data_IF_011635786698
#
_entry.id   IF_011635786698
#
_cell.length_a   1.000
_cell.length_b   1.000
_cell.length_c   1.000
_cell.angle_alpha   90.00
_cell.angle_beta   90.00
_cell.angle_gamma   90.00
#
_symmetry.space_group_name_H-M   'P 1'
#
loop_
_entity.id
_entity.type
_entity.pdbx_description
1 polymer ?
#
# COMPACT_ATOMS: atom_id res chain seq x y z
N UNK A 1 59.23 -37.49 6.57
CA UNK A 1 59.05 -38.86 7.42
C UNK A 1 58.97 -38.46 8.54
N UNK A 2 58.06 -38.46 9.16
CA UNK A 2 57.72 -38.72 10.56
C UNK A 2 56.06 -39.15 10.93
N UNK A 3 55.59 -40.22 12.07
CA UNK A 3 54.32 -40.52 11.90
C UNK A 3 53.36 -39.71 12.61
N UNK A 4 51.80 -40.59 12.60
CA UNK A 4 50.54 -40.16 13.16
C UNK A 4 50.54 -40.83 14.74
N UNK A 5 49.59 -40.42 14.93
CA UNK A 5 48.60 -40.91 15.92
C UNK A 5 47.07 -40.61 15.92
N UNK A 6 46.36 -41.94 15.18
CA UNK A 6 45.13 -41.96 15.06
C UNK A 6 44.27 -42.41 16.31
N UNK A 7 42.61 -41.44 16.43
CA UNK A 7 41.55 -42.41 16.36
C UNK A 7 41.46 -42.47 18.43
N UNK A 8 40.12 -41.95 18.25
CA UNK A 8 39.27 -42.99 19.06
C UNK A 8 37.79 -42.91 18.68
N UNK A 9 36.98 -43.83 18.52
CA UNK A 9 35.77 -44.21 18.00
C UNK A 9 34.90 -44.00 19.37
N UNK A 10 33.35 -43.78 19.24
CA UNK A 10 32.22 -44.19 19.92
C UNK A 10 31.31 -43.72 19.39
N UNK A 11 30.10 -45.05 18.82
CA UNK A 11 29.18 -44.96 18.35
C UNK A 11 28.01 -45.00 19.08
N UNK A 12 26.77 -45.09 19.20
CA UNK A 12 25.80 -44.28 19.87
C UNK A 12 25.01 -45.42 20.46
N UNK A 13 24.35 -45.13 21.75
CA UNK A 13 23.22 -46.30 21.72
C UNK A 13 21.77 -45.12 22.59
N UNK A 14 20.78 -45.50 21.97
CA UNK A 14 19.52 -45.24 22.64
C UNK A 14 18.87 -45.38 24.02
N UNK A 15 17.69 -45.13 24.18
CA UNK A 15 16.48 -45.14 25.17
C UNK A 15 16.39 -44.15 26.52
N UNK A 16 15.60 -43.59 26.70
CA UNK A 16 14.94 -43.36 27.68
C UNK A 16 13.10 -43.07 27.77
N UNK A 17 12.64 -43.76 29.14
CA UNK A 17 11.31 -43.81 29.20
C UNK A 17 10.50 -43.58 30.15
N UNK A 18 9.43 -42.51 30.41
CA UNK A 18 8.64 -41.93 30.88
C UNK A 18 8.64 -42.73 32.63
N UNK A 19 8.21 -41.18 33.58
CA UNK A 19 7.62 -40.94 34.59
C UNK A 19 6.42 -39.78 34.52
N UNK A 20 5.51 -40.77 35.56
CA UNK A 20 3.79 -39.91 35.46
C UNK A 20 4.04 -38.51 36.97
N UNK A 21 2.85 -37.89 36.97
CA UNK A 21 1.75 -37.60 36.79
C UNK A 21 1.21 -36.22 38.15
N UNK A 22 -0.09 -35.95 38.12
CA UNK A 22 -1.34 -35.80 39.25
C UNK A 22 -2.07 -34.30 39.01
N UNK A 23 -3.63 -34.54 38.90
CA UNK A 23 -4.32 -33.39 39.08
C UNK A 23 -5.11 -32.83 40.62
N UNK A 24 -5.42 -31.88 40.34
CA UNK A 24 -7.07 -31.42 41.25
C UNK A 24 -6.62 -30.47 42.04
N UNK A 25 -7.70 -29.59 43.29
CA UNK A 25 -9.58 -29.08 42.38
C UNK A 25 -9.44 -28.02 42.52
N UNK A 26 -10.78 -27.52 42.02
CA UNK A 26 -11.71 -27.06 42.14
C UNK A 26 -11.88 -24.88 42.56
N UNK A 27 -12.48 -24.13 41.65
CA UNK A 27 -12.81 -22.29 42.33
C UNK A 27 -14.41 -22.18 43.30
N UNK A 28 -14.29 -21.11 43.31
CA UNK A 28 -15.30 -20.80 43.38
C UNK A 28 -15.19 -19.03 42.29
N UNK A 29 -16.28 -18.31 41.97
CA UNK A 29 -16.66 -17.55 41.14
C UNK A 29 -17.99 -16.87 41.96
N UNK A 30 -18.85 -15.93 41.55
CA UNK A 30 -18.28 -14.18 41.25
C UNK A 30 -18.53 -12.96 41.88
N UNK A 31 -17.55 -11.71 41.69
CA UNK A 31 -18.28 -10.43 41.52
C UNK A 31 -18.04 -9.42 40.69
N UNK A 32 -18.92 -8.73 40.62
CA UNK A 32 -19.37 -7.69 39.37
C UNK A 32 -19.07 -6.44 39.40
N UNK A 33 -18.78 -5.54 38.29
CA UNK A 33 -18.65 -4.13 37.76
C UNK A 33 -17.99 -2.73 38.58
N UNK A 34 -16.75 -2.33 38.45
CA UNK A 34 -16.83 -1.03 37.86
C UNK A 34 -15.36 -0.90 37.25
N UNK A 35 -15.49 0.45 36.37
CA UNK A 35 -14.56 1.15 35.74
C UNK A 35 -13.19 0.90 35.21
N UNK A 36 -12.85 0.99 33.86
CA UNK A 36 -11.62 1.58 33.00
C UNK A 36 -10.78 1.68 33.60
N UNK A 37 -9.43 0.96 32.98
CA UNK A 37 -8.34 1.50 32.73
C UNK A 37 -6.98 0.15 32.20
N UNK A 38 -6.36 0.37 31.10
CA UNK A 38 -5.45 -0.25 30.78
C UNK A 38 -5.51 -1.81 29.74
N UNK A 39 -5.41 -0.71 28.19
CA UNK A 39 -4.75 -2.08 27.35
C UNK A 39 -3.15 -2.68 27.56
N UNK A 40 -2.92 -4.07 27.67
CA UNK A 40 -1.87 -4.30 27.93
C UNK A 40 -1.47 -4.80 25.64
N UNK A 41 -0.74 -4.64 25.16
CA UNK A 41 -0.71 -4.98 24.08
C UNK A 41 0.04 -6.69 23.75
N UNK A 42 -0.47 -6.89 23.00
CA UNK A 42 -0.36 -8.35 22.37
C UNK A 42 0.46 -8.22 21.18
N UNK A 43 1.16 -9.59 20.96
CA UNK A 43 2.38 -9.47 19.69
C UNK A 43 1.96 -9.33 18.98
N UNK A 44 3.10 -9.12 17.26
CA UNK A 44 3.06 -8.62 16.24
C UNK A 44 2.41 -9.02 15.37
N UNK A 45 1.21 -9.49 14.55
CA UNK A 45 0.94 -10.32 14.05
C UNK A 45 1.25 -9.75 12.61
N UNK A 46 1.92 -10.73 11.66
CA UNK A 46 1.90 -10.99 10.42
C UNK A 46 0.50 -11.02 9.56
N UNK A 47 -0.06 -10.16 9.09
CA UNK A 47 -1.44 -9.19 8.31
C UNK A 47 -1.32 -8.57 7.25
N UNK A 48 -2.29 -8.54 6.23
CA UNK A 48 -1.88 -7.40 5.72
C UNK A 48 -3.49 -5.92 6.05
N UNK A 49 -2.62 -5.14 6.56
CA UNK A 49 -3.43 -4.63 7.32
C UNK A 49 -4.43 -3.38 6.20
N UNK A 50 -6.05 -3.80 6.87
CA UNK A 50 -7.05 -2.95 7.16
C UNK A 50 -7.12 -1.43 7.26
N UNK A 51 -7.78 -1.03 6.54
CA UNK A 51 -8.19 1.06 6.16
C UNK A 51 -9.04 1.05 7.20
N UNK A 52 -8.95 2.48 7.81
CA UNK A 52 -10.13 2.92 8.79
C UNK A 52 -10.24 4.18 8.42
N UNK A 53 -11.70 4.82 7.91
CA UNK A 53 -11.61 6.08 7.13
C UNK A 53 -12.46 6.74 8.80
N UNK A 54 -12.20 7.93 8.22
CA UNK A 54 -12.43 8.84 9.37
C UNK A 54 -13.94 9.80 8.39
N UNK A 55 -14.62 10.20 9.29
CA UNK A 55 -15.70 10.84 9.07
C UNK A 55 -15.65 12.52 9.50
N UNK A 56 -15.33 13.15 8.53
CA UNK A 56 -14.78 14.53 8.23
C UNK A 56 -16.22 15.01 8.23
N UNK A 57 -16.92 16.18 9.85
CA UNK A 57 -18.16 16.93 9.44
C UNK A 57 -17.15 18.20 9.68
N UNK A 58 -18.27 18.96 8.69
CA UNK A 58 -17.91 20.38 8.63
C UNK A 58 -19.42 20.83 9.07
N UNK A 59 -19.22 22.33 9.29
CA UNK A 59 -19.88 22.90 9.99
C UNK A 59 -20.40 24.39 9.45
N UNK A 60 -22.14 24.95 9.46
CA UNK A 60 -22.07 25.97 9.32
C UNK A 60 -23.16 26.81 10.35
N UNK A 61 -22.70 27.38 10.87
CA UNK A 61 -23.42 28.61 11.80
C UNK A 61 -23.76 29.71 10.88
N UNK A 62 -24.45 30.53 11.24
CA UNK A 62 -25.04 31.17 12.13
C UNK A 62 -26.23 32.07 11.85
N UNK A 63 -27.30 32.82 12.67
CA UNK A 63 -28.66 33.28 12.74
C UNK A 63 -28.58 34.93 12.54
N UNK A 64 -30.20 35.29 11.91
CA UNK A 64 -30.49 36.67 12.45
C UNK A 64 -31.50 36.83 11.93
N UNK A 65 -32.36 37.41 12.25
CA UNK A 65 -33.87 38.30 12.39
C UNK A 65 -33.82 39.31 11.46
N UNK A 66 -34.99 39.91 10.89
CA UNK A 66 -36.52 40.10 11.37
C UNK A 66 -37.40 40.92 10.65
N UNK A 67 -38.95 40.68 10.80
CA UNK A 67 -39.34 41.91 10.45
C UNK A 67 -39.95 43.05 9.52
N UNK A 68 -40.83 43.30 8.70
CA UNK A 68 -42.61 43.27 9.59
C UNK A 68 -43.39 44.31 8.56
N UNK A 69 -44.56 43.84 8.17
CA UNK A 69 -45.41 45.01 7.90
C UNK A 69 -47.00 44.56 6.87
N UNK A 70 -48.11 44.32 7.02
CA UNK A 70 -49.20 45.10 7.76
C UNK A 70 -49.88 45.97 6.72
N UNK A 71 -51.32 45.63 6.47
CA UNK A 71 -52.09 46.25 6.27
C UNK A 71 -53.07 45.70 4.83
N UNK A 72 -54.97 45.38 5.22
CA UNK A 72 -55.32 45.86 6.03
C UNK A 72 -56.72 45.56 5.55
N UNK A 73 -57.64 45.26 6.16
CA UNK A 73 -59.80 44.82 6.11
C UNK A 73 -60.57 45.80 4.98
N UNK A 74 -61.25 45.20 4.59
CA UNK A 74 -62.74 44.91 5.58
C UNK A 74 -63.68 44.04 3.96
N UNK A 75 -64.26 43.31 4.86
CA UNK A 75 -65.72 43.26 4.19
C UNK A 75 -66.31 42.77 2.54
N UNK A 76 -67.35 42.16 2.55
CA UNK A 76 -68.19 40.82 3.14
C UNK A 76 -69.19 40.53 1.77
N UNK A 77 -69.38 39.44 1.34
CA UNK A 77 -70.60 38.19 1.12
C UNK A 77 -70.76 37.11 1.09
N UNK A 78 -71.74 36.33 1.84
CA UNK A 78 -72.26 34.86 1.22
C UNK A 78 -72.46 34.79 0.12
N UNK A 79 -72.07 33.61 -0.26
CA UNK A 79 -72.99 31.93 -0.89
C UNK A 79 -72.13 30.75 -0.70
N UNK A 80 -72.67 30.29 -0.15
CA UNK A 80 -73.12 28.44 -0.89
C UNK A 80 -71.25 27.67 -0.23
N UNK A 81 -71.95 26.00 0.31
CA UNK A 81 -70.84 25.73 0.27
C UNK A 81 -70.39 24.57 -0.94
N UNK A 82 -69.24 25.00 -1.63
CA UNK A 82 -68.80 24.35 -2.75
C UNK A 82 -67.50 23.21 -2.33
N UNK A 83 -67.47 22.14 -2.37
CA UNK A 83 -66.28 20.65 -1.87
C UNK A 83 -64.73 21.67 -1.53
N UNK A 84 -64.62 20.88 -0.55
CA UNK A 84 -62.81 21.23 -0.61
C UNK A 84 -62.34 21.48 -1.41
N UNK A 85 -61.69 21.74 -2.38
CA UNK A 85 -60.42 22.21 -3.36
C UNK A 85 -59.41 21.96 -1.58
N UNK A 86 -58.90 20.83 -1.62
CA UNK A 86 -57.40 20.72 -1.45
C UNK A 86 -57.02 20.88 -2.02
N UNK A 87 -56.42 22.52 -1.92
CA UNK A 87 -55.13 22.88 -2.44
C UNK A 87 -54.15 21.86 -2.20
N UNK A 88 -53.81 20.74 -2.74
CA UNK A 88 -51.91 19.93 -2.54
C UNK A 88 -51.40 21.15 -2.66
N UNK A 89 -50.89 21.81 -1.16
CA UNK A 89 -49.82 22.80 -0.69
C UNK A 89 -48.95 21.53 -0.48
N UNK A 90 -48.59 21.08 -2.07
CA UNK A 90 -46.91 19.85 -1.91
C UNK A 90 -45.93 20.75 -0.97
N UNK A 91 -45.83 20.54 0.09
CA UNK A 91 -44.99 20.78 0.83
C UNK A 91 -44.14 19.94 0.02
N UNK A 92 -42.72 21.08 -0.40
CA UNK A 92 -41.90 20.31 -1.63
C UNK A 92 -40.51 19.22 -0.56
N UNK A 93 -40.93 19.51 0.75
CA UNK A 93 -39.96 19.02 1.64
C UNK A 93 -40.44 17.45 1.74
N UNK A 94 -42.21 17.54 1.87
CA UNK A 94 -42.38 16.11 2.07
C UNK A 94 -42.53 15.28 0.79
N UNK A 95 -42.92 15.90 -0.68
CA UNK A 95 -42.49 15.55 -1.86
C UNK A 95 -41.68 14.71 -1.74
N UNK A 96 -40.19 15.62 -1.89
CA UNK A 96 -38.94 15.35 -2.01
C UNK A 96 -38.57 13.92 -0.79
N UNK A 97 -38.93 14.42 0.34
CA UNK A 97 -38.45 12.95 1.13
C UNK A 97 -39.39 11.25 0.61
N UNK A 98 -40.60 11.60 0.07
CA UNK A 98 -41.61 10.72 -0.27
C UNK A 98 -41.00 10.00 -1.55
N UNK A 99 -40.51 11.11 -2.62
CA UNK A 99 -39.99 10.58 -3.56
C UNK A 99 -38.22 9.63 -3.47
N UNK A 100 -37.54 10.26 -2.27
CA UNK A 100 -36.30 9.45 -1.99
C UNK A 100 -36.44 8.10 -1.65
N UNK A 101 -37.37 8.37 -0.35
CA UNK A 101 -37.99 7.07 0.26
C UNK A 101 -38.39 5.96 -0.90
N UNK A 102 -39.79 6.84 -1.86
CA UNK A 102 -40.11 5.48 -3.06
C UNK A 102 -38.51 4.97 -3.96
N UNK A 103 -37.72 6.37 -4.24
CA UNK A 103 -36.87 5.87 -5.09
C UNK A 103 -35.66 4.39 -4.16
N UNK A 104 -35.23 4.65 -2.92
CA UNK A 104 -35.17 3.75 -2.26
C UNK A 104 -35.44 2.60 -1.68
N UNK A 105 -36.94 2.68 -1.34
CA UNK A 105 -37.52 1.10 -1.58
C UNK A 105 -37.45 0.48 -3.23
N UNK A 106 -37.27 1.51 -4.07
CA UNK A 106 -37.29 0.94 -5.24
C UNK A 106 -35.81 -0.05 -5.71
N UNK A 107 -34.87 0.97 -5.04
CA UNK A 107 -33.31 0.45 -5.36
C UNK A 107 -33.11 -0.77 -4.70
N UNK A 108 -33.26 -1.00 -3.31
CA UNK A 108 -33.20 -1.68 -2.47
C UNK A 108 -34.29 -3.00 -2.35
N UNK A 109 -35.66 -2.79 -3.36
CA UNK A 109 -36.38 -4.06 -3.34
C UNK A 109 -35.66 -4.59 -4.69
N UNK A 110 -35.24 -3.73 -5.75
CA UNK A 110 -34.69 -4.64 -6.71
C UNK A 110 -33.38 -5.17 -6.65
N UNK A 111 -32.43 -4.62 -5.54
CA UNK A 111 -31.18 -5.43 -5.22
C UNK A 111 -31.31 -6.57 -4.28
N UNK A 112 -32.53 -6.86 -3.60
CA UNK A 112 -32.92 -7.87 -2.43
C UNK A 112 -33.93 -8.89 -3.53
N UNK A 113 -34.37 -8.19 -4.79
CA UNK A 113 -35.21 -9.18 -5.91
C UNK A 113 -34.13 -10.39 -6.95
N UNK A 114 -33.06 -9.09 -7.64
CA UNK A 114 -32.09 -9.73 -8.32
C UNK A 114 -30.78 -10.31 -7.44
N UNK A 115 -30.54 -10.00 -6.36
CA UNK A 115 -29.70 -10.53 -5.23
C UNK A 115 -29.71 -10.71 -3.96
N UNK A 116 -30.50 -11.60 -3.93
CA UNK A 116 -30.96 -11.58 -2.38
C UNK A 116 -29.97 -12.48 -1.82
N UNK A 117 -28.92 -13.31 -2.28
CA UNK A 117 -27.94 -13.41 -1.60
C UNK A 117 -26.74 -12.73 -1.14
N UNK A 118 -27.20 -10.99 -1.09
CA UNK A 118 -26.14 -10.18 -0.65
C UNK A 118 -27.23 -9.94 0.27
N UNK A 119 -28.39 -9.85 0.82
CA UNK A 119 -28.94 -9.35 2.11
C UNK A 119 -28.59 -10.36 2.84
N UNK A 120 -28.69 -11.77 2.74
CA UNK A 120 -28.34 -12.45 3.34
C UNK A 120 -26.61 -12.40 3.85
N UNK A 121 -25.71 -12.65 3.43
CA UNK A 121 -24.26 -12.47 3.58
C UNK A 121 -24.01 -11.13 4.18
N UNK A 122 -24.52 -10.15 3.38
CA UNK A 122 -24.32 -8.72 4.33
C UNK A 122 -25.61 -7.71 4.17
N UNK A 123 -26.26 -7.70 4.92
CA UNK A 123 -27.53 -7.29 5.08
C UNK A 123 -27.26 -5.85 5.43
N UNK A 124 -26.81 -5.88 6.04
CA UNK A 124 -26.14 -3.68 6.70
C UNK A 124 -25.61 -3.29 5.43
N UNK A 125 -24.25 -3.51 4.90
CA UNK A 125 -23.78 -3.01 3.54
C UNK A 125 -25.01 -3.37 2.34
N UNK A 126 -25.60 -4.68 2.16
CA UNK A 126 -26.26 -4.39 0.94
C UNK A 126 -27.18 -3.52 0.92
N UNK A 127 -28.08 -2.71 2.33
CA UNK A 127 -29.08 -1.80 2.48
C UNK A 127 -28.27 -0.15 2.47
N UNK A 128 -27.09 -0.91 3.05
CA UNK A 128 -26.14 0.96 2.88
C UNK A 128 -25.84 1.10 1.33
N UNK A 129 -25.34 0.07 0.71
CA UNK A 129 -25.12 0.61 -0.51
C UNK A 129 -26.54 0.71 -1.26
N UNK A 130 -27.75 0.48 -1.31
CA UNK A 130 -28.82 0.64 -1.82
C UNK A 130 -29.18 2.34 -1.29
N UNK A 131 -28.91 2.52 -0.39
CA UNK A 131 -28.95 3.59 0.17
C UNK A 131 -28.33 5.05 -0.68
N UNK A 132 -27.33 4.45 -0.43
CA UNK A 132 -25.97 4.88 -1.28
C UNK A 132 -25.84 5.09 -2.51
N UNK A 133 -26.86 4.21 -3.66
CA UNK A 133 -26.70 4.22 -4.84
C UNK A 133 -25.50 3.64 -5.55
N UNK A 134 -24.95 2.52 -4.33
CA UNK A 134 -23.60 1.99 -5.09
C UNK A 134 -23.66 1.08 -6.45
N UNK A 135 -22.84 1.24 -7.62
CA UNK A 135 -22.47 0.60 -8.60
C UNK A 135 -22.62 -1.11 -7.59
N UNK A 136 -23.27 -1.62 -8.15
CA UNK A 136 -23.55 -3.20 -8.04
C UNK A 136 -22.21 -4.04 -8.79
N UNK A 137 -21.36 -5.00 -8.15
CA UNK A 137 -20.13 -5.41 -8.91
C UNK A 137 -20.66 -6.31 -9.85
N UNK A 138 -20.30 -6.92 -10.45
CA UNK A 138 -20.58 -8.15 -11.50
C UNK A 138 -19.84 -9.23 -12.24
N UNK A 139 -19.84 -10.34 -12.66
CA UNK A 139 -18.92 -11.05 -13.18
C UNK A 139 -18.20 -10.78 -14.60
N UNK A 140 -19.27 -9.33 -15.49
CA UNK A 140 -18.97 -8.95 -16.93
C UNK A 140 -18.03 -7.59 -16.37
N UNK A 141 -17.94 -7.23 -15.20
CA UNK A 141 -16.79 -6.05 -14.77
C UNK A 141 -15.96 -6.34 -14.82
N UNK A 142 -15.49 -8.04 -14.04
CA UNK A 142 -14.00 -8.30 -13.97
C UNK A 142 -13.97 -8.99 -15.68
N UNK A 143 -14.65 -9.50 -15.96
CA UNK A 143 -13.84 -9.47 -17.69
C UNK A 143 -13.63 -8.79 -18.72
N UNK A 144 -14.51 -7.07 -18.25
CA UNK A 144 -14.22 -5.99 -18.81
C UNK A 144 -13.01 -5.57 -18.46
N UNK A 145 -12.53 -5.33 -16.87
CA UNK A 145 -11.44 -4.78 -16.41
C UNK A 145 -10.16 -5.79 -16.92
N UNK A 146 -10.15 -7.22 -16.72
CA UNK A 146 -8.89 -8.21 -17.22
C UNK A 146 -8.84 -7.65 -19.17
N UNK A 147 -10.19 -8.12 -19.44
CA UNK A 147 -9.77 -7.47 -21.34
C UNK A 147 -9.07 -5.96 -21.58
N UNK A 148 -9.39 -5.36 -20.70
CA UNK A 148 -9.02 -3.74 -20.89
C UNK A 148 -7.27 -4.19 -20.57
N UNK A 149 -7.26 -4.52 -19.76
CA UNK A 149 -5.86 -5.04 -19.24
C UNK A 149 -4.80 -5.47 -20.16
N UNK A 150 -5.49 -6.48 -20.68
CA UNK A 150 -5.05 -7.69 -21.89
C UNK A 150 -4.79 -6.71 -23.36
N UNK A 151 -5.74 -6.16 -23.19
CA UNK A 151 -5.76 -5.20 -24.83
C UNK A 151 -4.44 -4.25 -24.08
N UNK A 152 -4.26 -3.64 -23.60
CA UNK A 152 -3.12 -2.37 -23.32
C UNK A 152 -1.81 -3.30 -22.77
N UNK A 153 -1.73 -3.59 -22.23
CA UNK A 153 -0.86 -4.25 -21.77
C UNK A 153 0.04 -5.98 -22.14
N UNK A 154 -1.03 -6.32 -22.80
CA UNK A 154 -1.13 -7.99 -23.23
C UNK A 154 0.22 -7.98 -23.67
N UNK A 155 1.22 -7.42 -24.72
CA UNK A 155 1.89 -7.50 -25.40
C UNK A 155 3.49 -7.67 -24.57
N UNK A 156 3.15 -7.25 -23.52
CA UNK A 156 4.08 -7.12 -22.32
C UNK A 156 4.52 -8.23 -21.49
N UNK A 157 2.91 -9.21 -21.27
CA UNK A 157 2.46 -10.30 -20.50
C UNK A 157 3.15 -11.40 -20.50
N UNK A 158 3.69 -12.28 -20.51
CA UNK A 158 4.38 -13.97 -20.83
C UNK A 158 2.78 -14.42 -20.98
N UNK A 159 2.99 -14.93 -21.85
CA UNK A 159 2.00 -16.23 -21.87
C UNK A 159 1.85 -17.05 -21.20
N UNK A 160 2.26 -17.74 -20.49
CA UNK A 160 2.58 -18.53 -18.84
C UNK A 160 2.26 -17.90 -18.11
N UNK A 161 2.14 -17.18 -17.95
CA UNK A 161 1.73 -15.77 -16.63
C UNK A 161 0.73 -16.73 -16.04
N UNK A 162 0.97 -16.86 -14.56
CA UNK A 162 -0.38 -17.43 -12.94
C UNK A 162 -1.44 -16.86 -13.24
N UNK A 163 -1.69 -15.31 -13.32
CA UNK A 163 -2.88 -14.58 -13.70
C UNK A 163 -3.95 -15.13 -14.61
N UNK A 164 -3.28 -16.11 -15.65
CA UNK A 164 -4.32 -16.51 -16.79
C UNK A 164 -5.34 -17.90 -16.03
N UNK A 165 -4.68 -17.98 -14.91
CA UNK A 165 -5.30 -19.14 -14.11
C UNK A 165 -5.73 -19.02 -12.95
N UNK A 166 -5.90 -17.58 -12.83
CA UNK A 166 -6.56 -17.22 -11.42
C UNK A 166 -7.90 -17.22 -11.39
N UNK A 167 -8.56 -17.65 -10.09
CA UNK A 167 -10.26 -17.22 -9.81
C UNK A 167 -10.21 -15.85 -10.02
N UNK A 168 -11.15 -15.48 -10.17
CA UNK A 168 -12.10 -13.87 -10.15
C UNK A 168 -13.20 -14.30 -9.89
N UNK A 169 -13.69 -13.34 -8.76
CA UNK A 169 -15.12 -13.77 -8.35
C UNK A 169 -15.61 -11.98 -7.39
N UNK A 170 -16.76 -11.47 -7.50
CA UNK A 170 -17.55 -10.82 -7.01
C UNK A 170 -18.27 -11.75 -5.50
N UNK A 171 -17.42 -10.68 -4.35
CA UNK A 171 -17.69 -11.49 -3.20
C UNK A 171 -17.44 -10.80 -2.16
N UNK A 172 -18.36 -10.88 -0.90
CA UNK A 172 -18.08 -10.25 0.42
C UNK A 172 -17.19 -10.39 1.43
N UNK A 173 -16.08 -11.75 0.77
CA UNK A 173 -14.87 -12.45 1.55
C UNK A 173 -13.59 -11.13 1.62
N UNK A 174 -13.89 -9.78 1.33
CA UNK A 174 -12.84 -8.91 1.47
C UNK A 174 -12.94 -8.09 2.17
N UNK A 175 -12.03 -7.04 2.91
CA UNK A 175 -12.34 -6.15 3.98
C UNK A 175 -12.39 -5.46 3.83
N UNK A 176 -13.85 -5.08 5.01
CA UNK A 176 -14.55 -3.95 5.41
C UNK A 176 -13.80 -2.05 4.45
N UNK A 177 -14.81 -1.41 2.92
CA UNK A 177 -13.76 -0.60 2.71
C UNK A 177 -12.55 -0.82 1.83
N UNK A 178 -13.13 -2.18 1.39
CA UNK A 178 -12.09 -2.28 0.36
C UNK A 178 -12.66 -2.50 -1.04
N UNK A 179 -12.36 -2.19 -2.02
CA UNK A 179 -12.91 -2.50 -3.14
C UNK A 179 -13.00 -3.56 -3.87
N UNK A 180 -11.20 -4.21 -3.99
CA UNK A 180 -10.89 -4.68 -4.93
C UNK A 180 -9.83 -5.30 -4.12
N UNK A 181 -9.85 -6.39 -4.61
CA UNK A 181 -8.18 -7.21 -3.91
C UNK A 181 -7.53 -8.53 -4.78
N UNK A 182 -6.39 -8.28 -5.19
CA UNK A 182 -5.25 -9.21 -5.29
C UNK A 182 -4.81 -10.45 -4.39
N UNK A 183 -5.09 -11.62 -4.27
CA UNK A 183 -4.23 -12.12 -3.44
C UNK A 183 -3.39 -13.21 -4.17
N UNK A 184 -2.00 -13.02 -4.39
CA UNK A 184 -1.14 -13.43 -5.30
C UNK A 184 -0.69 -15.40 -4.06
N UNK A 185 -1.12 -15.45 -2.53
CA UNK A 185 -1.00 -16.96 -2.46
C UNK A 185 -2.44 -17.67 -2.71
N UNK A 186 -3.42 -17.35 -2.92
CA UNK A 186 -4.60 -17.85 -3.36
C UNK A 186 -4.70 -17.61 -4.82
N UNK A 187 -4.45 -16.84 -5.31
CA UNK A 187 -4.42 -16.61 -6.57
C UNK A 187 -5.72 -16.21 -7.04
N UNK A 188 -6.88 -15.14 -6.41
CA UNK A 188 -7.42 -14.85 -6.38
C UNK A 188 -7.90 -13.51 -6.75
N UNK A 189 -8.13 -12.62 -7.61
CA UNK A 189 -8.91 -11.22 -7.93
C UNK A 189 -10.00 -11.37 -7.27
N UNK A 190 -10.65 -10.50 -6.37
CA UNK A 190 -12.21 -10.85 -5.85
C UNK A 190 -12.51 -8.67 -5.52
N UNK A 191 -13.53 -8.71 -6.07
CA UNK A 191 -14.37 -8.08 -6.10
C UNK A 191 -15.50 -7.33 -5.40
N UNK A 192 -15.63 -6.56 -4.76
CA UNK A 192 -16.42 -6.09 -3.61
C UNK A 192 -17.87 -5.69 -4.57
N UNK A 193 -19.03 -6.74 -3.81
CA UNK A 193 -19.88 -6.65 -4.83
C UNK A 193 -20.79 -5.31 -4.17
N UNK A 194 -20.17 -4.29 -3.28
CA UNK A 194 -20.64 -2.95 -3.33
C UNK A 194 -19.75 -1.64 -3.56
N UNK A 195 -20.14 -1.03 -5.00
CA UNK A 195 -18.42 -0.26 -5.41
C UNK A 195 -19.15 1.10 -5.40
N UNK A 196 -18.75 2.31 -4.58
CA UNK A 196 -19.29 3.89 -4.38
C UNK A 196 -19.36 4.26 -6.49
N UNK A 197 -20.62 4.83 -6.45
CA UNK A 197 -20.53 5.29 -7.69
C UNK A 197 -20.01 5.93 -8.67
N UNK A 198 -18.89 6.72 -7.82
CA UNK A 198 -18.12 7.81 -8.41
C UNK A 198 -16.91 6.51 -8.57
N UNK A 199 -16.63 5.53 -8.64
CA UNK A 199 -16.13 4.69 -8.35
C UNK A 199 -16.62 3.40 -9.71
N UNK A 200 -15.96 3.26 -11.33
CA UNK A 200 -16.47 2.05 -11.67
C UNK A 200 -16.10 0.82 -11.34
N UNK A 201 -16.77 -0.39 -11.12
CA UNK A 201 -16.37 -1.58 -11.10
C UNK A 201 -15.32 -2.28 -11.81
N UNK A 202 -15.18 -2.19 -13.01
CA UNK A 202 -14.65 -2.28 -13.74
C UNK A 202 -13.24 -1.86 -14.19
N UNK A 203 -13.00 -0.76 -13.38
CA UNK A 203 -11.75 0.14 -13.33
C UNK A 203 -11.21 -0.48 -11.66
N UNK A 204 -11.97 -0.52 -11.12
CA UNK A 204 -11.30 -1.17 -9.80
C UNK A 204 -10.76 -2.95 -10.43
N UNK A 205 -11.45 -3.78 -11.24
CA UNK A 205 -11.10 -5.14 -11.50
C UNK A 205 -10.01 -4.42 -12.57
N UNK A 206 -9.89 -4.00 -13.20
CA UNK A 206 -8.55 -3.45 -13.90
C UNK A 206 -7.39 -2.98 -13.00
N UNK A 207 -7.22 -2.27 -12.05
CA UNK A 207 -6.38 -2.28 -11.00
C UNK A 207 -5.77 -3.49 -10.16
N UNK A 208 -7.23 -4.39 -10.07
CA UNK A 208 -6.37 -5.87 -9.45
C UNK A 208 -5.56 -6.65 -10.20
N UNK A 209 -6.17 -6.35 -11.29
CA UNK A 209 -5.63 -7.32 -12.66
C UNK A 209 -4.33 -6.92 -12.79
N UNK A 210 -3.71 -5.57 -12.91
CA UNK A 210 -2.74 -5.19 -12.63
C UNK A 210 -1.74 -5.99 -11.97
N UNK A 211 -2.42 -5.62 -10.61
CA UNK A 211 -1.58 -6.58 -9.79
C UNK A 211 -1.30 -8.09 -9.93
N UNK A 212 -2.28 -8.90 -10.50
CA UNK A 212 -2.69 -10.02 -10.94
C UNK A 212 -1.20 -10.17 -11.92
N UNK A 213 -1.23 -9.87 -12.80
CA UNK A 213 -0.23 -9.84 -13.94
C UNK A 213 1.20 -9.01 -13.79
N UNK A 214 1.51 -8.70 -12.59
CA UNK A 214 3.22 -8.34 -12.18
C UNK A 214 3.71 -9.14 -11.79
N UNK A 215 4.79 -9.68 -12.99
CA UNK A 215 5.64 -10.40 -12.92
C UNK A 215 5.94 -11.19 -11.13
N UNK A 216 6.18 -12.22 -11.21
CA UNK A 216 6.70 -12.61 -9.73
C UNK A 216 8.09 -11.96 -8.88
N UNK A 217 9.00 -12.34 -10.45
CA UNK A 217 10.12 -11.47 -10.41
C UNK A 217 10.64 -10.28 -9.75
N UNK A 218 9.84 -9.11 -10.65
CA UNK A 218 9.51 -8.03 -10.72
C UNK A 218 9.25 -7.89 -8.85
N UNK A 219 7.88 -8.40 -8.53
CA UNK A 219 7.74 -8.61 -6.77
C UNK A 219 8.58 -8.66 -5.39
N UNK A 220 9.41 -10.12 -6.51
CA UNK A 220 10.03 -11.07 -4.97
C UNK A 220 11.62 -10.18 -4.78
N UNK A 221 11.85 -9.08 -5.95
CA UNK A 221 12.90 -8.05 -5.97
C UNK A 221 12.77 -7.41 -4.78
N UNK A 222 11.62 -6.80 -4.73
CA UNK A 222 11.39 -5.42 -4.51
C UNK A 222 10.32 -5.62 -3.17
N UNK A 223 9.92 -6.83 -3.01
CA UNK A 223 8.63 -7.37 -1.81
C UNK A 223 9.12 -6.86 -0.41
N UNK A 224 11.07 -6.95 -0.20
CA UNK A 224 10.82 -6.50 1.00
C UNK A 224 11.78 -5.23 1.68
N UNK A 225 11.82 -4.29 0.38
CA UNK A 225 11.70 -2.62 0.80
C UNK A 225 11.26 -2.20 1.36
N UNK A 226 11.59 -1.16 2.28
CA UNK A 226 10.23 -0.55 3.05
C UNK A 226 9.52 0.52 2.17
N UNK A 227 10.00 0.69 0.72
CA UNK A 227 8.81 1.33 -0.13
C UNK A 227 7.98 0.33 -0.79
N UNK A 228 8.33 -0.81 -0.71
CA UNK A 228 7.25 -1.45 -1.47
C UNK A 228 6.08 -1.38 -1.78
N UNK A 229 5.31 -1.45 -0.93
CA UNK A 229 3.90 -0.94 -0.74
C UNK A 229 3.86 0.50 -1.58
N UNK A 230 4.11 1.42 -1.11
CA UNK A 230 3.97 2.77 -2.13
C UNK A 230 4.35 2.62 -3.77
N UNK A 231 5.63 1.85 -4.09
CA UNK A 231 6.19 1.49 -5.28
C UNK A 231 5.36 0.44 -5.84
N UNK A 232 4.25 -0.37 -5.36
CA UNK A 232 3.86 -1.61 -5.94
C UNK A 232 2.18 -0.78 -6.04
N UNK A 233 1.77 0.14 -5.38
CA UNK A 233 0.50 0.24 -5.59
C UNK A 233 0.17 1.45 -6.34
N UNK A 234 1.46 2.31 -6.15
CA UNK A 234 2.10 3.54 -7.11
C UNK A 234 1.94 3.27 -8.88
N UNK A 235 2.40 2.34 -9.27
CA UNK A 235 2.69 1.85 -10.16
C UNK A 235 1.55 1.22 -10.76
N UNK A 236 0.41 0.32 -9.92
CA UNK A 236 -0.66 -0.45 -10.23
C UNK A 236 -1.37 0.82 -10.48
N UNK A 237 -1.58 1.90 -9.40
CA UNK A 237 -2.76 2.84 -9.97
C UNK A 237 -2.38 3.94 -10.94
N UNK A 238 -0.96 4.37 -11.56
CA UNK A 238 -0.45 4.75 -12.36
C UNK A 238 -0.73 3.81 -13.50
N UNK A 239 -0.70 2.71 -13.76
CA UNK A 239 -1.09 1.92 -14.87
C UNK A 239 -2.47 1.56 -14.59
N UNK A 240 -3.11 1.98 -14.16
CA UNK A 240 -4.70 1.84 -14.17
C UNK A 240 -5.15 3.08 -14.98
N UNK A 241 -4.66 4.45 -14.52
CA UNK A 241 -5.08 5.52 -15.08
C UNK A 241 -5.04 5.42 -16.52
N UNK A 242 -4.15 4.52 -16.91
CA UNK A 242 -3.90 4.69 -18.49
C UNK A 242 -4.66 3.82 -19.33
N UNK A 243 -5.31 2.59 -18.85
CA UNK A 243 -6.55 2.41 -18.92
C UNK A 243 -7.94 3.09 -19.90
N UNK A 244 -8.53 2.78 -21.13
CA UNK A 244 -9.18 3.50 -21.15
C UNK A 244 -10.66 3.61 -20.49
N UNK A 245 -11.48 5.16 -20.04
CA UNK A 245 -12.43 4.73 -19.04
C UNK A 245 -13.68 3.28 -19.41
N UNK A 246 -14.15 3.28 -18.71
CA UNK A 246 -15.15 1.93 -18.71
C UNK A 246 -16.43 3.02 -19.04
N UNK A 247 -17.58 2.76 -19.90
CA UNK A 247 -18.60 3.12 -20.81
C UNK A 247 -19.27 3.13 -19.60
N UNK A 248 -19.85 4.99 -19.16
CA UNK A 248 -20.95 5.37 -17.87
C UNK A 248 -22.40 5.66 -18.29
N UNK A 249 -23.43 5.27 -17.34
CA UNK A 249 -24.64 5.55 -17.89
C UNK A 249 -24.60 7.05 -17.31
N UNK A 250 -24.17 7.32 -16.64
CA UNK A 250 -24.00 9.26 -15.90
C UNK A 250 -22.52 9.28 -15.86
N UNK A 251 -22.91 11.28 -16.25
CA UNK A 251 -21.31 11.98 -16.58
C UNK A 251 -20.99 12.32 -15.63
N UNK A 252 -20.45 11.02 -14.66
CA UNK A 252 -20.18 11.52 -13.23
C UNK A 252 -18.40 11.08 -13.38
N UNK A 253 -17.58 11.86 -12.97
CA UNK A 253 -16.15 12.04 -13.27
C UNK A 253 -15.87 10.64 -12.41
N UNK A 254 -14.90 9.84 -12.70
CA UNK A 254 -14.38 8.38 -11.83
C UNK A 254 -13.25 9.68 -10.99
N UNK A 255 -13.62 9.48 -9.54
CA UNK A 255 -12.97 9.54 -8.22
C UNK A 255 -11.38 9.13 -8.85
N UNK A 256 -10.56 9.55 -8.37
CA UNK A 256 -9.17 9.07 -7.95
C UNK A 256 -8.59 7.89 -7.06
N UNK A 257 -8.18 6.89 -7.55
CA UNK A 257 -7.69 5.83 -6.92
C UNK A 257 -7.69 6.73 -5.05
N UNK A 258 -7.58 6.22 -3.92
CA UNK A 258 -7.24 6.81 -2.93
C UNK A 258 -5.79 6.36 -2.96
N UNK A 259 -4.95 5.96 -3.33
CA UNK A 259 -3.46 5.83 -3.84
C UNK A 259 -3.05 7.23 -4.18
N UNK A 260 -3.89 8.59 -4.51
CA UNK A 260 -3.40 9.56 -4.46
C UNK A 260 -3.35 10.43 -3.66
N UNK A 261 -4.27 10.07 -2.77
CA UNK A 261 -3.83 10.78 -1.01
C UNK A 261 -2.93 10.39 -0.44
N UNK A 262 -2.29 9.25 -0.36
CA UNK A 262 -0.67 8.98 0.07
C UNK A 262 0.79 9.54 -0.83
N UNK A 263 1.35 9.96 0.08
CA UNK A 263 2.93 10.39 -0.23
C UNK A 263 3.46 9.95 0.55
N UNK A 264 4.67 10.07 0.16
CA UNK A 264 6.13 9.83 0.08
C UNK A 264 6.61 11.41 1.03
N UNK A 265 7.44 10.79 1.55
CA UNK A 265 8.20 11.97 2.41
C UNK A 265 8.44 12.99 1.73
N UNK A 266 9.01 12.62 0.54
CA UNK A 266 9.02 14.35 -0.36
C UNK A 266 8.06 14.77 -1.13
N UNK A 267 6.67 14.54 -0.57
CA UNK A 267 5.90 15.03 -1.04
C UNK A 267 4.76 14.66 -1.98
N UNK A 268 5.75 13.65 -3.04
CA UNK A 268 4.54 13.00 -4.39
C UNK A 268 3.69 12.36 -3.52
N UNK A 269 2.74 12.27 -4.45
CA UNK A 269 1.75 11.29 -4.25
C UNK A 269 2.66 9.88 -4.53
N UNK A 270 1.73 8.72 -4.51
CA UNK A 270 2.69 7.13 -4.95
C UNK A 270 2.65 7.23 -6.17
N UNK A 271 1.07 7.46 -6.93
CA UNK A 271 1.14 7.33 -8.24
C UNK A 271 2.16 8.50 -9.21
N UNK A 272 2.30 9.48 -8.54
CA UNK A 272 3.00 10.85 -9.05
C UNK A 272 4.66 10.24 -8.71
N UNK A 273 5.03 9.50 -7.95
CA UNK A 273 6.20 8.86 -8.09
C UNK A 273 6.10 7.56 -9.15
N UNK A 274 5.82 7.04 -9.37
CA UNK A 274 5.63 6.09 -10.37
C UNK A 274 4.98 6.48 -11.67
N UNK A 275 4.61 7.99 -11.79
CA UNK A 275 4.85 9.01 -13.30
C UNK A 275 5.95 9.54 -13.48
N UNK A 276 6.68 9.54 -12.32
CA UNK A 276 8.56 10.34 -12.16
C UNK A 276 9.05 8.72 -13.09
N UNK A 277 9.07 7.39 -11.94
CA UNK A 277 9.55 6.19 -12.69
C UNK A 277 9.46 5.80 -14.28
N UNK A 278 8.58 6.24 -15.01
CA UNK A 278 8.29 5.99 -16.03
C UNK A 278 8.60 7.34 -17.02
N UNK A 279 8.97 8.41 -16.44
CA UNK A 279 9.22 9.54 -17.02
C UNK A 279 11.32 9.10 -16.96
N UNK A 280 11.27 8.21 -15.65
CA UNK A 280 12.80 8.36 -15.97
C UNK A 280 13.31 7.18 -16.97
N UNK A 281 12.57 6.14 -17.23
CA UNK A 281 13.09 4.74 -17.54
C UNK A 281 12.19 4.46 -19.20
N UNK A 282 11.16 5.15 -19.19
CA UNK A 282 10.24 5.16 -20.31
C UNK A 282 9.38 3.85 -20.40
N UNK A 283 8.36 3.98 -21.20
CA UNK A 283 7.59 2.74 -21.10
C UNK A 283 7.37 1.47 -20.93
N UNK A 284 8.05 1.44 -22.34
CA UNK A 284 8.61 0.35 -22.63
C UNK A 284 9.31 -0.71 -21.75
N UNK A 285 10.24 0.17 -21.41
CA UNK A 285 11.47 -0.40 -20.09
C UNK A 285 10.30 -0.70 -18.75
N UNK A 286 9.30 0.57 -18.27
CA UNK A 286 8.73 -0.21 -17.09
C UNK A 286 7.51 -1.30 -17.56
N UNK A 287 6.87 -1.80 -18.50
CA UNK A 287 5.86 -2.41 -19.09
C UNK A 287 6.83 -3.81 -19.19
N UNK A 288 8.24 -3.86 -19.85
CA UNK A 288 9.21 -5.07 -19.73
C UNK A 288 9.44 -5.56 -17.72
N UNK A 289 9.73 -4.57 -17.74
CA UNK A 289 10.03 -4.83 -15.73
C UNK A 289 8.61 -5.68 -15.19
N UNK A 290 7.59 -4.41 -15.29
CA UNK A 290 6.55 -4.54 -13.90
C UNK A 290 5.66 -5.84 -14.61
N UNK A 291 5.50 -6.46 -15.86
CA UNK A 291 4.99 -7.64 -16.88
C UNK A 291 5.23 -8.46 -17.03
N UNK A 292 6.90 -8.11 -18.03
CA UNK A 292 7.53 -8.84 -18.72
C UNK A 292 8.75 -9.66 -17.51
N UNK A 293 9.13 -9.19 -16.18
CA UNK A 293 9.78 -9.93 -15.51
C UNK A 293 11.41 -9.54 -15.63
N UNK A 294 11.74 -8.68 -16.94
CA UNK A 294 13.24 -8.55 -17.71
C UNK A 294 14.38 -7.66 -17.09
N UNK A 295 15.22 -8.98 -17.05
CA UNK A 295 16.27 -8.44 -16.10
C UNK A 295 16.67 -7.28 -15.74
N UNK A 296 17.43 -6.75 -16.79
CA UNK A 296 17.96 -5.18 -16.86
C UNK A 296 16.89 -4.23 -16.97
N UNK A 297 15.77 -4.37 -17.10
CA UNK A 297 14.13 -3.24 -17.21
C UNK A 297 13.81 -3.09 -15.56
N UNK A 298 14.46 -4.50 -14.88
CA UNK A 298 14.15 -4.08 -13.81
C UNK A 298 15.03 -3.58 -12.37
N UNK A 299 16.56 -3.81 -13.15
CA UNK A 299 17.36 -2.86 -12.65
C UNK A 299 16.76 -1.53 -12.93
N UNK A 300 16.87 -0.77 -14.29
CA UNK A 300 16.47 0.49 -14.28
C UNK A 300 15.15 0.64 -13.91
N UNK A 301 14.11 -0.03 -13.89
CA UNK A 301 13.16 0.81 -12.39
C UNK A 301 13.86 0.62 -11.17
N UNK A 302 14.58 0.08 -10.50
CA UNK A 302 15.01 -0.06 -9.42
C UNK A 302 15.97 0.98 -9.42
N UNK A 303 16.97 1.64 -9.90
CA UNK A 303 17.89 2.41 -9.85
C UNK A 303 17.03 3.85 -9.99
N UNK A 304 15.78 3.83 -10.70
CA UNK A 304 15.08 5.27 -11.00
C UNK A 304 14.47 5.35 -9.73
N UNK A 305 13.65 4.22 -9.37
CA UNK A 305 13.26 4.48 -7.83
C UNK A 305 14.06 4.64 -6.90
N UNK A 306 15.36 4.24 -6.40
CA UNK A 306 16.18 4.71 -5.71
C UNK A 306 16.41 6.71 -5.97
N UNK A 307 16.39 6.67 -6.77
CA UNK A 307 16.60 8.34 -6.90
C UNK A 307 15.45 9.11 -6.57
N UNK A 308 14.10 8.56 -6.36
CA UNK A 308 12.57 8.97 -6.52
C UNK A 308 12.41 8.76 -4.77
N UNK A 309 12.42 7.59 -4.55
CA UNK A 309 11.52 7.36 -3.17
C UNK A 309 12.82 7.64 -2.02
N UNK A 310 12.49 8.07 -0.76
CA UNK A 310 13.03 8.88 0.34
C UNK A 310 13.86 7.94 0.70
N UNK A 311 14.92 8.21 0.90
CA UNK A 311 16.92 7.83 1.24
C UNK A 311 16.35 7.56 2.42
N UNK A 312 16.07 5.96 3.31
CA UNK A 312 16.06 5.57 4.75
C UNK A 312 16.87 4.61 5.00
N UNK A 313 17.05 4.58 6.22
CA UNK A 313 17.83 3.45 6.80
C UNK A 313 17.45 2.01 6.74
N UNK A 314 17.85 1.05 6.28
CA UNK A 314 17.78 -0.24 6.41
C UNK A 314 18.37 -1.12 6.90
N UNK A 315 18.10 -1.96 7.35
CA UNK A 315 19.12 -3.26 7.93
C UNK A 315 19.63 -4.14 6.91
N UNK A 316 18.81 -4.60 6.09
CA UNK A 316 19.31 -5.01 4.49
C UNK A 316 20.23 -4.30 3.76
N UNK A 317 20.01 -3.14 4.08
CA UNK A 317 21.60 -2.59 2.99
C UNK A 317 22.67 -2.35 4.02
N UNK A 318 22.76 -2.62 5.43
CA UNK A 318 24.01 -2.87 6.28
C UNK A 318 24.17 -3.89 5.92
N UNK A 319 23.25 -5.45 5.94
CA UNK A 319 23.98 -6.11 5.78
C UNK A 319 24.73 -6.78 4.11
N UNK A 320 23.87 -5.90 3.27
CA UNK A 320 24.65 -6.01 1.66
C UNK A 320 26.32 -4.86 1.78
N UNK A 321 26.52 -3.90 2.66
CA UNK A 321 26.97 -3.36 2.86
C UNK A 321 28.32 -4.08 3.69
N UNK A 322 28.23 -4.76 4.61
CA UNK A 322 29.17 -5.87 4.97
C UNK A 322 29.64 -6.80 4.12
N UNK A 323 28.29 -7.55 3.28
CA UNK A 323 29.27 -8.80 2.38
C UNK A 323 29.79 -8.35 1.56
N UNK A 324 29.51 -7.03 0.64
CA UNK A 324 30.32 -6.15 0.10
C UNK A 324 31.78 -5.93 0.42
N UNK A 325 32.10 -5.64 1.59
CA UNK A 325 33.00 -5.21 2.10
C UNK A 325 33.89 -6.05 2.66
N UNK A 326 33.49 -6.95 2.91
CA UNK A 326 34.46 -8.63 4.20
C UNK A 326 35.62 -8.59 3.13
N UNK A 327 35.69 -8.42 1.76
CA UNK A 327 37.11 -8.75 0.98
C UNK A 327 38.51 -7.32 1.36
N UNK A 328 37.51 -6.12 1.65
CA UNK A 328 38.23 -4.99 1.59
C UNK A 328 36.97 -3.97 1.24
N UNK A 329 37.10 -2.59 1.56
CA UNK A 329 36.52 -1.38 1.58
C UNK A 329 35.11 -1.66 2.67
N UNK A 330 35.18 -2.42 3.70
CA UNK A 330 34.00 -2.35 4.78
C UNK A 330 33.54 -0.85 5.12
N UNK A 331 34.92 -0.26 5.67
CA UNK A 331 34.77 0.98 6.85
C UNK A 331 34.34 1.86 5.77
N UNK A 332 34.96 1.88 4.15
CA UNK A 332 35.08 3.25 3.68
C UNK A 332 33.05 3.21 2.91
N UNK A 333 32.30 2.02 2.93
CA UNK A 333 31.69 1.62 2.29
C UNK A 333 30.51 1.97 3.62
N UNK A 334 30.63 1.31 5.13
CA UNK A 334 29.82 2.12 6.48
C UNK A 334 29.60 3.60 6.19
N UNK A 335 30.83 4.02 6.17
CA UNK A 335 31.18 5.71 6.30
C UNK A 335 30.77 6.11 5.12
N UNK A 336 30.24 6.21 4.05
CA UNK A 336 29.90 6.59 3.06
C UNK A 336 28.75 6.12 3.27
N UNK A 337 27.83 5.19 3.98
CA UNK A 337 26.52 4.93 4.28
C UNK A 337 25.89 5.66 4.76
N UNK A 338 26.66 6.12 6.26
CA UNK A 338 26.49 7.43 7.04
C UNK A 338 26.56 8.17 6.88
N UNK A 339 27.27 8.82 5.80
CA UNK A 339 27.09 10.13 5.14
C UNK A 339 26.04 10.01 4.16
N UNK A 340 25.45 9.15 3.45
CA UNK A 340 24.45 9.05 2.55
C UNK A 340 23.02 9.53 3.27
N UNK A 341 22.60 8.77 4.63
CA UNK A 341 21.58 9.07 5.29
C UNK A 341 21.71 10.62 5.93
N UNK A 342 23.10 10.99 6.29
CA UNK A 342 23.07 12.24 6.62
C UNK A 342 22.81 13.58 5.38
N UNK A 343 23.02 13.02 4.62
CA UNK A 343 23.08 14.42 2.85
C UNK A 343 21.36 14.05 3.21
N UNK A 344 20.55 13.12 3.38
CA UNK A 344 19.07 13.13 3.41
C UNK A 344 18.35 13.43 4.21
N UNK A 345 19.22 13.77 5.51
CA UNK A 345 18.16 14.50 6.66
C UNK A 345 18.05 13.33 7.49
N UNK A 346 18.25 12.09 7.28
CA UNK A 346 18.19 10.57 8.19
C UNK A 346 19.09 11.07 9.50
N UNK A 347 18.46 10.78 10.40
CA UNK A 347 19.55 10.52 11.63
C UNK A 347 20.22 8.96 11.64
N UNK A 348 21.20 8.99 12.21
CA UNK A 348 22.46 7.46 12.05
C UNK A 348 21.65 6.68 12.33
N UNK A 349 21.70 5.24 12.08
CA UNK A 349 20.91 4.37 12.47
C UNK A 349 21.79 3.61 14.10
N UNK A 350 20.72 3.65 15.08
CA UNK A 350 21.38 2.61 16.26
C UNK A 350 21.83 0.96 16.24
N UNK A 351 21.67 0.17 15.11
CA UNK A 351 21.87 -0.75 14.32
C UNK A 351 23.88 -0.74 14.86
N UNK A 352 24.46 -2.18 15.77
CA UNK A 352 25.66 -2.51 15.36
C UNK A 352 26.25 -2.47 14.17
N UNK A 353 27.32 -1.84 13.90
CA UNK A 353 27.78 -1.26 12.86
C UNK A 353 28.42 -3.05 11.91
N UNK A 354 28.16 -4.13 12.77
CA UNK A 354 28.69 -5.78 12.49
C UNK A 354 30.48 -5.44 12.23
N UNK A 355 31.06 -4.93 12.89
CA UNK A 355 32.72 -4.39 12.52
C UNK A 355 33.05 -3.41 11.60
N UNK A 356 32.03 -3.25 10.77
CA UNK A 356 32.54 -2.37 9.71
C UNK A 356 33.44 -1.33 10.01
N UNK A 357 33.20 -0.35 11.07
CA UNK A 357 33.28 0.74 11.28
C UNK A 357 34.10 0.84 13.08
N UNK A 358 34.55 1.55 13.08
CA UNK A 358 35.24 1.50 14.83
C UNK A 358 34.60 1.80 15.80
N UNK A 359 33.22 1.88 15.71
CA UNK A 359 32.71 2.20 16.48
C UNK A 359 31.24 1.41 16.55
N UNK A 360 30.94 0.98 17.97
CA UNK A 360 29.54 0.10 17.87
C UNK A 360 28.65 0.40 17.08
N UNK A 361 28.00 1.40 17.29
CA UNK A 361 26.81 1.72 16.14
C UNK A 361 27.14 2.86 15.29
N UNK A 362 26.85 3.26 14.12
CA UNK A 362 26.46 4.09 12.82
C UNK A 362 26.10 5.54 14.23
N UNK A 363 25.27 5.57 15.07
CA UNK A 363 25.24 6.70 15.67
C UNK A 363 25.80 7.13 16.92
N UNK A 364 27.09 6.31 16.89
CA UNK A 364 28.51 6.53 17.92
C UNK A 364 29.44 7.75 16.91
N UNK A 365 29.09 8.20 15.99
CA UNK A 365 30.03 8.64 15.17
C UNK A 365 30.09 10.30 15.85
N UNK A 366 31.23 10.82 16.13
CA UNK A 366 31.06 12.06 16.60
C UNK A 366 30.99 12.85 15.74
N UNK A 367 30.29 13.90 15.73
CA UNK A 367 29.36 15.12 14.90
C UNK A 367 30.56 15.55 13.83
N UNK A 368 31.92 15.97 14.70
CA UNK A 368 32.50 16.23 13.20
C UNK A 368 33.01 14.93 12.12
N UNK A 369 32.88 13.76 12.61
CA UNK A 369 33.18 13.08 11.73
C UNK A 369 31.82 12.56 10.79
N UNK A 370 30.79 12.51 11.43
CA UNK A 370 29.66 12.52 10.60
C UNK A 370 29.35 13.20 9.77
N UNK A 371 29.98 14.49 10.15
CA UNK A 371 30.30 15.69 9.05
C UNK A 371 31.01 15.31 8.02
N UNK A 372 32.19 14.98 8.33
CA UNK A 372 33.36 14.67 7.21
C UNK A 372 32.61 13.37 6.34
N UNK A 373 31.76 12.64 7.09
CA UNK A 373 31.65 11.30 5.93
C UNK A 373 30.09 12.08 5.16
N UNK A 374 29.43 12.75 5.71
CA UNK A 374 28.15 13.43 4.92
C UNK A 374 29.05 14.34 3.89
N UNK A 375 29.88 15.16 4.01
CA UNK A 375 30.51 15.71 2.76
C UNK A 375 31.48 14.95 1.83
N UNK A 376 32.01 14.19 2.35
CA UNK A 376 32.70 12.90 1.54
C UNK A 376 31.86 12.42 0.33
N UNK A 377 30.15 11.68 0.92
CA UNK A 377 29.70 11.42 0.79
C UNK A 377 28.59 11.94 -0.37
N UNK A 378 28.56 12.95 -0.22
CA UNK A 378 27.95 14.00 -1.18
C UNK A 378 28.81 14.03 -2.12
N UNK A 379 29.92 13.99 -2.14
CA UNK A 379 31.16 14.07 -3.48
C UNK A 379 31.25 12.98 -4.60
N UNK A 380 31.19 12.05 -3.20
CA UNK A 380 30.87 10.34 -4.20
C UNK A 380 29.47 10.38 -4.92
N UNK A 381 28.46 10.99 -4.50
CA UNK A 381 27.23 10.86 -4.97
C UNK A 381 27.22 11.94 -6.36
N UNK A 382 28.11 13.18 -6.48
CA UNK A 382 28.59 13.99 -7.49
C UNK A 382 29.38 12.99 -8.63
N UNK A 383 29.62 12.24 -8.24
CA UNK A 383 31.09 11.44 -9.48
C UNK A 383 30.30 10.50 -9.81
N UNK A 384 29.54 9.66 -8.71
CA UNK A 384 28.72 8.31 -8.78
C UNK A 384 27.48 8.39 -9.39
N UNK A 385 26.58 9.31 -9.22
CA UNK A 385 25.21 9.59 -9.46
C UNK A 385 24.26 8.50 -9.10
N UNK A 386 23.71 7.77 -10.61
CA UNK A 386 22.90 6.37 -10.18
C UNK A 386 23.54 5.43 -9.27
N UNK A 387 24.79 5.31 -9.68
CA UNK A 387 25.54 3.97 -8.96
C UNK A 387 25.55 4.04 -7.14
N UNK A 388 25.63 5.31 -6.92
CA UNK A 388 25.82 5.87 -5.62
C UNK A 388 24.30 5.54 -5.03
N UNK A 389 23.49 6.08 -5.78
CA UNK A 389 21.57 5.83 -5.29
C UNK A 389 21.63 4.38 -5.08
N UNK A 390 21.53 3.57 -6.15
CA UNK A 390 21.55 2.23 -6.50
C UNK A 390 22.16 1.38 -5.13
N UNK A 391 23.11 1.90 -4.88
CA UNK A 391 24.34 0.99 -3.82
C UNK A 391 23.40 1.04 -2.52
N UNK A 392 22.70 2.43 -2.24
CA UNK A 392 22.67 2.52 -0.84
C UNK A 392 20.55 2.22 -0.75
N UNK A 393 19.95 2.93 -1.94
CA UNK A 393 18.65 3.04 -1.61
C UNK A 393 17.96 2.27 -2.79
N UNK A 394 18.05 1.21 -3.61
CA UNK A 394 18.18 0.37 -4.85
C UNK A 394 17.16 -0.65 -3.94
N UNK A 395 15.44 -1.04 -4.45
CA UNK A 395 14.57 -1.73 -4.10
C UNK A 395 15.18 -2.98 -4.44
N UNK A 396 15.83 -3.18 -5.75
CA UNK A 396 16.42 -4.63 -6.49
C UNK A 396 17.61 -4.75 -5.19
N UNK A 397 17.54 -6.09 -4.83
CA UNK A 397 19.05 -6.34 -4.42
C UNK A 397 20.15 -6.88 -5.03
N UNK A 398 19.64 -7.34 -6.81
CA UNK A 398 20.59 -7.49 -7.42
C UNK A 398 21.56 -6.39 -7.90
N UNK A 399 20.51 -5.46 -8.45
CA UNK A 399 21.25 -4.20 -8.82
C UNK A 399 22.07 -3.49 -7.39
N UNK A 400 21.38 -3.52 -6.34
CA UNK A 400 22.22 -3.08 -5.21
C UNK A 400 23.33 -3.38 -4.93
N UNK A 401 23.50 -5.00 -5.20
CA UNK A 401 25.16 -5.72 -5.10
C UNK A 401 25.81 -5.02 -6.28
N UNK A 402 25.44 -5.46 -7.34
CA UNK A 402 26.47 -4.54 -8.23
C UNK A 402 27.07 -3.19 -8.32
N UNK A 403 25.83 -2.37 -8.04
CA UNK A 403 26.44 -0.72 -7.58
C UNK A 403 27.33 -1.33 -5.93
N UNK A 404 26.96 -1.22 -4.93
CA UNK A 404 27.83 -1.18 -3.91
C UNK A 404 28.77 -1.79 -4.43
N UNK A 405 29.36 -2.94 -5.46
CA UNK A 405 30.69 -3.12 -5.72
C UNK A 405 31.53 -2.64 -6.91
N UNK A 406 30.53 -1.25 -7.83
CA UNK A 406 30.94 -0.18 -7.92
C UNK A 406 31.61 0.78 -7.66
N UNK A 407 30.95 1.23 -6.23
CA UNK A 407 30.88 2.24 -5.93
C UNK A 407 32.27 2.09 -4.77
N UNK A 408 32.26 0.80 -4.18
CA UNK A 408 33.10 0.45 -3.38
C UNK A 408 34.41 0.51 -3.84
N UNK A 409 34.76 0.33 -5.25
CA UNK A 409 36.50 0.85 -6.13
C UNK A 409 36.46 2.15 -6.04
N UNK A 410 35.28 3.01 -6.84
CA UNK A 410 35.34 4.40 -6.34
C UNK A 410 36.08 4.68 -4.88
N UNK A 411 34.90 4.42 -4.10
CA UNK A 411 36.36 4.79 -2.89
C UNK A 411 37.16 4.18 -2.16
N UNK A 412 37.69 3.29 -2.80
CA UNK A 412 39.04 2.58 -2.12
C UNK A 412 39.70 3.91 -2.98
N UNK A 413 39.70 4.78 -4.00
CA UNK A 413 40.48 5.50 -5.06
C UNK A 413 40.35 6.68 -4.16
N UNK A 414 39.19 7.33 -3.47
CA UNK A 414 38.88 8.60 -3.41
C UNK A 414 38.65 8.85 -1.96
N UNK A 415 38.02 7.56 -1.18
CA UNK A 415 37.64 8.21 0.14
C UNK A 415 38.81 8.19 1.19
N UNK A 416 38.85 9.86 1.83
CA UNK A 416 39.72 10.03 2.97
C UNK A 416 38.87 9.24 4.12
N UNK A 417 40.30 9.18 4.61
CA UNK A 417 39.64 8.40 6.30
C UNK A 417 38.79 9.60 7.09
N UNK A 418 37.95 9.03 7.23
CA UNK A 418 36.67 9.72 8.59
C UNK A 418 37.22 9.00 10.24
N UNK A 419 37.20 7.58 9.72
CA UNK A 419 37.57 6.97 11.36
C UNK A 419 38.97 6.27 11.24
N UNK A 420 39.43 6.37 12.55
CA UNK A 420 40.72 5.91 12.30
C UNK A 420 40.91 4.59 11.99
N UNK A 421 41.58 3.80 12.01
CA UNK A 421 41.53 1.88 11.51
C UNK A 421 41.59 1.62 12.66
N UNK A 422 40.60 0.63 12.63
CA UNK A 422 40.85 -0.72 13.84
C UNK A 422 42.37 -1.16 14.08
N UNK A 423 42.52 -0.61 15.24
CA UNK A 423 43.67 -1.42 15.76
C UNK A 423 44.01 -3.02 15.86
#
# INVERSE_FOLDING_TARGET
>A
MRAEPMLNKIDPTVQATTAHAVEGPASPTPMRLDAAQGQRPLPPMDAPSPLRLRASAAAASEAAHASSSTSGSVATDEAGPAPDRQTSNINPIKLFAQMMVGVLSLTAGYRMARFPGDFAKDPGGSLWAAINLQHRSSPADLVQGNHTVLERYGNHIPKDSDCFKAKADVTHDIPSGVAGLWNYRTQQVKLNPNIALERHPANVAGHEFIHCYTHPEFRDRHINHPHWKALNEGLTTHLTEKLPPPKRLLPIPLAKDPYHGFKLATGDSWPGAAKRIEGAVGEDTLLKAFFGGDDDAIGEVAKAAARIYPRLASSRTEQELYRAGMMRGSQQLAECYAGALLASGQPLPKSWTLNMLPVFSFSDMQPEQAKKAQLQAEKSHERMGIIFDAAFFSPDLKTQRQALGMLREDLLMHWEKVLPDKD
#
